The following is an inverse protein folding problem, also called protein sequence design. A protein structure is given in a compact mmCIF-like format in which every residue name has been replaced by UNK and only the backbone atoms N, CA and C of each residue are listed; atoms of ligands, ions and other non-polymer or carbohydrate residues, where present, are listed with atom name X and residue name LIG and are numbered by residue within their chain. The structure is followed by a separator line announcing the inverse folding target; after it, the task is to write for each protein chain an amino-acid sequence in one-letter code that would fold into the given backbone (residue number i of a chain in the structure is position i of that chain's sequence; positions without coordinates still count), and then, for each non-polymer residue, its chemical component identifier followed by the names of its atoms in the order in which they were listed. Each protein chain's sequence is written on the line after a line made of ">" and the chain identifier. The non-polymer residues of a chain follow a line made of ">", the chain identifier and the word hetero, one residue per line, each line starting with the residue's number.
data_IF_980134158748
#
_entry.id   IF_980134158748
#
_cell.length_a   1.000
_cell.length_b   1.000
_cell.length_c   1.000
_cell.angle_alpha   90.00
_cell.angle_beta   90.00
_cell.angle_gamma   90.00
#
_symmetry.space_group_name_H-M   'P 1'
#
loop_
_entity.id
_entity.type
_entity.pdbx_description
1 polymer ?
#
# COMPACT_ATOMS: atom_id res chain seq x y z
N UNK A 1 3.60 -43.40 33.67
CA UNK A 1 4.43 -42.67 32.30
C UNK A 1 5.31 -41.62 33.31
N UNK A 2 6.94 -42.29 33.41
CA UNK A 2 7.69 -41.19 33.99
C UNK A 2 7.76 -40.27 33.07
N UNK A 3 7.22 -38.87 32.42
CA UNK A 3 7.70 -38.14 31.50
C UNK A 3 9.03 -37.59 31.83
N UNK A 4 10.33 -38.61 30.78
CA UNK A 4 11.37 -37.81 31.12
C UNK A 4 11.41 -36.79 30.86
N UNK A 5 12.90 -35.79 31.91
CA UNK A 5 12.73 -34.35 32.18
C UNK A 5 13.12 -33.60 30.73
N UNK A 6 14.14 -34.83 29.96
CA UNK A 6 14.48 -34.63 28.36
C UNK A 6 13.44 -34.06 27.70
N UNK A 7 12.01 -34.89 27.31
CA UNK A 7 11.12 -34.63 27.01
C UNK A 7 10.07 -33.59 26.84
N UNK A 8 10.08 -33.16 28.58
CA UNK A 8 9.29 -31.95 28.92
C UNK A 8 10.04 -30.56 28.11
N UNK A 9 11.25 -30.54 28.55
CA UNK A 9 12.09 -29.46 27.97
C UNK A 9 12.30 -29.95 26.15
N UNK A 10 12.09 -30.36 25.71
CA UNK A 10 11.50 -30.61 24.28
C UNK A 10 10.36 -30.04 23.74
N UNK A 11 9.28 -30.54 24.39
CA UNK A 11 7.80 -30.01 24.02
C UNK A 11 7.82 -28.91 24.70
N UNK A 12 8.08 -28.28 25.66
CA UNK A 12 8.23 -26.39 26.19
C UNK A 12 8.80 -25.96 25.18
N UNK A 13 9.97 -26.33 24.77
CA UNK A 13 10.74 -25.29 23.41
C UNK A 13 9.82 -25.65 21.97
N UNK A 14 9.63 -26.55 21.89
CA UNK A 14 8.31 -26.69 20.77
C UNK A 14 7.24 -25.86 20.70
N UNK A 15 6.59 -25.57 21.72
CA UNK A 15 5.76 -25.08 22.06
C UNK A 15 6.02 -23.11 22.19
N UNK A 16 7.42 -23.18 22.60
CA UNK A 16 7.98 -21.38 22.65
C UNK A 16 7.86 -21.43 20.91
N UNK A 17 8.72 -22.51 20.10
CA UNK A 17 8.55 -22.01 19.00
C UNK A 17 7.05 -21.22 17.97
N UNK A 18 6.56 -22.41 18.40
CA UNK A 18 5.52 -22.29 17.50
C UNK A 18 4.75 -20.72 18.08
N UNK A 19 4.80 -20.68 18.94
CA UNK A 19 4.30 -18.95 19.81
C UNK A 19 4.81 -17.91 19.14
N UNK A 20 6.38 -18.26 19.16
CA UNK A 20 6.87 -17.08 18.72
C UNK A 20 6.72 -17.26 17.29
N UNK A 21 6.57 -17.79 16.33
CA UNK A 21 6.15 -18.07 14.94
C UNK A 21 4.47 -17.50 14.85
N UNK A 22 3.49 -17.44 15.58
CA UNK A 22 2.25 -17.09 15.37
C UNK A 22 2.71 -15.38 15.71
N UNK A 23 2.99 -15.13 16.62
CA UNK A 23 2.80 -13.86 17.05
C UNK A 23 3.76 -13.02 16.12
N UNK A 24 5.01 -13.64 15.16
CA UNK A 24 5.69 -13.19 14.00
C UNK A 24 4.25 -12.41 12.87
N UNK A 25 3.80 -13.66 12.07
CA UNK A 25 2.47 -13.28 11.64
C UNK A 25 1.59 -12.72 12.23
N UNK A 26 1.12 -12.09 13.52
CA UNK A 26 0.08 -11.68 13.61
C UNK A 26 1.14 -9.70 13.62
N UNK A 27 2.04 -9.81 13.73
CA UNK A 27 2.96 -8.99 14.08
C UNK A 27 2.80 -8.21 12.45
N UNK A 28 3.57 -9.21 11.51
CA UNK A 28 3.67 -8.63 9.95
C UNK A 28 2.27 -8.33 9.77
N UNK A 29 1.01 -8.72 9.66
CA UNK A 29 -0.02 -8.37 9.18
C UNK A 29 -0.48 -7.07 10.31
N UNK A 30 -0.46 -6.71 11.17
CA UNK A 30 -0.66 -5.42 11.85
C UNK A 30 0.39 -4.43 11.42
N UNK A 31 1.75 -4.55 10.98
CA UNK A 31 2.49 -3.74 10.42
C UNK A 31 1.89 -3.03 8.75
N UNK A 32 1.68 -4.43 8.19
CA UNK A 32 1.14 -4.16 7.03
C UNK A 32 -0.14 -3.24 6.84
N UNK A 33 -1.38 -3.68 8.10
CA UNK A 33 -2.16 -2.44 8.11
C UNK A 33 -2.04 -1.26 8.62
N UNK A 34 -0.59 -1.09 9.28
CA UNK A 34 -0.57 0.68 9.36
C UNK A 34 -0.24 1.04 8.38
N UNK A 35 1.19 0.29 7.17
CA UNK A 35 1.69 1.29 6.43
C UNK A 35 0.63 1.20 5.45
N UNK A 36 -0.68 0.35 5.18
CA UNK A 36 -1.66 0.68 4.33
C UNK A 36 -2.32 1.62 4.41
N UNK A 37 -2.88 2.35 5.79
CA UNK A 37 -3.06 3.48 6.47
C UNK A 37 -2.29 4.39 6.19
N UNK A 38 -1.34 4.26 6.41
CA UNK A 38 -0.21 5.49 6.49
C UNK A 38 -0.29 6.12 4.67
N UNK A 39 0.00 5.26 4.07
CA UNK A 39 -0.52 5.30 2.63
C UNK A 39 -1.36 5.99 1.76
N UNK A 40 -2.57 5.47 2.75
CA UNK A 40 -4.05 5.80 2.15
C UNK A 40 -4.27 7.19 2.61
N UNK A 41 -3.58 7.38 3.64
CA UNK A 41 -3.72 9.08 4.33
C UNK A 41 -2.86 9.69 3.65
N UNK A 42 -1.79 9.55 3.30
CA UNK A 42 -0.87 10.56 2.33
C UNK A 42 -1.43 10.80 1.27
N UNK A 43 -2.10 9.83 0.59
CA UNK A 43 -2.94 10.14 -0.97
C UNK A 43 -3.91 10.67 -0.83
N UNK A 44 -4.64 10.65 0.40
CA UNK A 44 -6.27 10.95 0.71
C UNK A 44 -5.19 12.86 1.01
N UNK A 45 -4.70 13.31 1.55
CA UNK A 45 -4.00 14.67 2.10
C UNK A 45 -3.34 15.19 0.42
N UNK A 46 -2.78 14.67 -0.22
CA UNK A 46 -2.42 15.12 -1.59
C UNK A 46 -3.17 15.40 -2.49
N UNK A 47 -3.87 14.45 -2.66
CA UNK A 47 -5.77 14.67 -3.20
C UNK A 47 -6.24 15.93 -3.35
N UNK A 48 -6.81 16.34 -1.75
CA UNK A 48 -7.26 17.08 -0.87
C UNK A 48 -6.35 18.63 -1.61
N UNK A 49 -5.18 18.54 -1.59
CA UNK A 49 -4.35 19.49 -2.13
C UNK A 49 -3.86 19.50 -3.50
N UNK A 50 -3.75 18.67 -4.47
CA UNK A 50 -4.65 18.77 -5.72
C UNK A 50 -6.15 19.44 -6.07
N UNK A 51 -7.24 19.04 -5.30
CA UNK A 51 -8.13 19.43 -5.49
C UNK A 51 -8.52 21.05 -5.23
N UNK A 52 -7.50 21.15 -3.89
CA UNK A 52 -7.56 22.86 -3.35
C UNK A 52 -6.77 23.41 -4.64
N UNK A 53 -6.11 23.36 -5.12
CA UNK A 53 -5.59 23.84 -6.57
C UNK A 53 -5.67 24.21 -7.76
N UNK A 54 -6.59 23.51 -7.73
CA UNK A 54 -7.71 22.99 -8.87
C UNK A 54 -8.83 24.12 -8.98
N UNK A 55 -9.25 24.16 -7.80
CA UNK A 55 -10.13 25.43 -7.22
C UNK A 55 -9.38 26.80 -7.01
N UNK A 56 -8.00 27.14 -6.65
CA UNK A 56 -7.83 28.35 -6.68
C UNK A 56 -7.90 29.31 -7.91
N UNK A 57 -7.82 28.24 -9.11
CA UNK A 57 -7.76 29.29 -10.47
C UNK A 57 -9.07 29.62 -10.41
N UNK A 58 -9.45 29.22 -10.12
CA UNK A 58 -11.69 29.69 -10.39
C UNK A 58 -12.16 30.76 -9.05
N UNK A 59 -13.36 31.30 -9.74
CA UNK A 59 -13.83 31.82 -8.89
C UNK A 59 -14.98 30.80 -8.00
N UNK A 60 -15.12 29.73 -8.02
CA UNK A 60 -15.92 28.41 -7.08
C UNK A 60 -14.88 28.53 -5.91
N UNK A 61 -15.58 28.11 -4.77
CA UNK A 61 -15.60 27.29 -3.42
C UNK A 61 -15.53 25.59 -3.66
N UNK A 62 -14.37 25.36 -3.15
CA UNK A 62 -14.69 23.67 -2.53
C UNK A 62 -15.55 23.40 -1.93
N UNK A 63 -16.49 22.60 -2.41
CA UNK A 63 -17.67 22.15 -2.17
C UNK A 63 -17.45 21.65 -0.33
N UNK A 64 -18.42 22.06 0.47
CA UNK A 64 -18.61 22.04 1.94
C UNK A 64 -18.05 20.17 2.00
N UNK A 65 -18.65 19.38 1.09
CA UNK A 65 -18.68 17.80 1.24
C UNK A 65 -17.16 17.74 1.23
N UNK A 66 -16.78 16.15 1.55
CA UNK A 66 -15.66 16.13 0.85
C UNK A 66 -15.48 15.44 -0.31
N UNK A 67 -14.61 16.18 -1.17
CA UNK A 67 -14.10 16.04 -2.43
C UNK A 67 -13.78 14.30 -2.97
N UNK A 68 -13.20 13.71 -1.99
CA UNK A 68 -12.54 12.30 -2.31
C UNK A 68 -13.19 11.35 -1.69
N UNK A 69 -13.49 10.26 -3.08
CA UNK A 69 -13.91 9.18 -2.79
C UNK A 69 -13.44 7.82 -2.37
N UNK A 70 -12.81 7.41 -1.45
CA UNK A 70 -12.29 5.93 -1.94
C UNK A 70 -12.63 4.36 -2.02
N UNK A 71 -12.49 4.16 -3.66
CA UNK A 71 -13.26 3.15 -3.84
C UNK A 71 -12.59 1.83 -3.51
N UNK A 72 -11.11 1.86 -3.72
CA UNK A 72 -10.62 0.75 -3.09
C UNK A 72 -9.25 1.33 -2.48
N UNK A 73 -8.40 0.28 -2.04
CA UNK A 73 -7.42 0.45 -1.30
C UNK A 73 -6.11 1.59 -2.40
N UNK A 74 -6.30 1.01 -3.56
CA UNK A 74 -5.72 1.56 -4.62
C UNK A 74 -6.36 2.58 -5.96
N UNK A 75 -7.52 2.57 -5.85
CA UNK A 75 -8.38 3.76 -6.15
C UNK A 75 -9.16 4.46 -5.60
N UNK A 76 -8.94 6.05 -6.19
CA UNK A 76 -9.79 7.17 -5.64
C UNK A 76 -10.25 8.08 -6.48
N UNK A 77 -11.45 8.53 -6.31
CA UNK A 77 -12.00 9.72 -7.12
C UNK A 77 -11.92 10.63 -6.19
N UNK A 78 -11.74 11.71 -7.26
CA UNK A 78 -11.91 13.23 -6.84
C UNK A 78 -13.07 13.92 -7.33
N UNK A 79 -13.83 14.55 -6.87
CA UNK A 79 -15.27 15.25 -7.55
C UNK A 79 -14.74 16.59 -7.35
N UNK A 80 -14.36 17.50 -8.10
CA UNK A 80 -13.48 18.58 -8.67
C UNK A 80 -14.71 19.47 -9.03
N UNK A 81 -16.01 18.82 -9.62
CA UNK A 81 -17.38 19.68 -10.01
C UNK A 81 -16.75 21.19 -10.57
N UNK A 82 -15.87 21.24 -11.79
CA UNK A 82 -15.42 22.33 -12.31
C UNK A 82 -14.13 21.46 -13.32
N UNK A 83 -14.25 22.94 -14.37
CA UNK A 83 -13.44 22.29 -15.52
C UNK A 83 -11.53 22.37 -15.43
N UNK A 84 -11.34 21.92 -15.56
CA UNK A 84 -9.64 22.09 -15.46
C UNK A 84 -9.01 21.44 -16.50
N UNK A 85 -7.24 21.86 -16.97
CA UNK A 85 -6.69 21.05 -17.59
C UNK A 85 -5.71 19.83 -17.31
N UNK A 86 -5.25 18.72 -18.20
CA UNK A 86 -4.85 17.48 -17.93
C UNK A 86 -3.79 17.62 -17.46
N UNK A 87 -2.52 18.71 -18.15
CA UNK A 87 -1.31 19.24 -18.01
C UNK A 87 -1.45 19.78 -16.62
N UNK A 88 -2.27 20.69 -16.15
CA UNK A 88 -2.08 21.22 -14.58
C UNK A 88 -2.62 20.70 -14.00
N UNK A 89 -3.28 18.94 -13.94
CA UNK A 89 -3.84 18.22 -12.95
C UNK A 89 -2.59 17.58 -13.28
N UNK A 90 -1.84 16.84 -14.19
CA UNK A 90 -0.94 15.62 -13.83
C UNK A 90 0.51 16.25 -13.21
N UNK A 91 1.02 18.37 -13.16
CA UNK A 91 1.68 18.76 -12.98
C UNK A 91 1.56 18.61 -10.76
N UNK A 92 -0.23 19.14 -10.86
CA UNK A 92 -0.32 18.95 -9.26
C UNK A 92 -0.39 17.84 -8.75
N UNK A 93 -0.33 16.73 -9.38
CA UNK A 93 -0.45 15.17 -9.02
C UNK A 93 1.19 15.00 -8.78
N UNK A 94 2.20 15.22 -9.58
CA UNK A 94 3.23 14.37 -9.65
C UNK A 94 4.11 15.74 -8.22
N UNK A 95 3.70 17.09 -8.28
CA UNK A 95 4.43 17.79 -7.06
C UNK A 95 3.95 16.98 -5.82
N UNK A 96 2.59 17.24 -5.52
CA UNK A 96 1.70 17.10 -4.14
C UNK A 96 2.38 15.47 -3.65
N UNK A 97 2.56 14.18 -4.81
CA UNK A 97 2.98 13.23 -4.63
C UNK A 97 4.52 13.14 -4.42
N UNK A 98 5.11 13.51 -5.02
CA UNK A 98 6.49 13.97 -4.51
C UNK A 98 6.55 14.26 -3.21
N UNK A 99 5.97 15.66 -3.04
CA UNK A 99 5.95 15.89 -1.49
C UNK A 99 5.11 14.91 -0.39
N UNK A 100 5.21 14.78 -0.34
CA UNK A 100 3.78 13.63 0.07
C UNK A 100 5.29 11.95 0.47
N UNK A 101 6.21 11.90 -0.41
CA UNK A 101 6.98 11.05 -0.45
C UNK A 101 6.09 9.73 -1.03
N UNK A 102 5.36 9.77 -1.90
CA UNK A 102 4.50 8.73 -2.67
C UNK A 102 5.31 8.30 -3.58
N UNK A 103 6.56 7.55 -3.30
CA UNK A 103 7.11 6.81 -4.30
C UNK A 103 6.62 5.63 -4.69
N UNK A 104 5.60 5.77 -6.12
CA UNK A 104 4.85 4.62 -6.46
C UNK A 104 4.57 5.15 -7.82
N UNK A 105 4.34 4.25 -8.99
CA UNK A 105 3.48 4.51 -9.99
C UNK A 105 2.38 4.69 -10.12
N UNK A 106 1.60 5.72 -10.29
CA UNK A 106 0.12 6.44 -10.36
C UNK A 106 -0.47 6.01 -11.97
N UNK A 107 -1.69 6.28 -12.00
CA UNK A 107 -2.70 6.03 -13.59
C UNK A 107 -3.19 7.08 -12.96
N UNK A 108 -4.21 8.03 -14.08
CA UNK A 108 -4.88 8.98 -13.19
C UNK A 108 -5.98 9.23 -14.96
N UNK A 109 -7.12 9.39 -14.89
CA UNK A 109 -7.88 9.38 -15.72
C UNK A 109 -9.06 10.64 -15.58
N UNK A 110 -9.30 11.80 -16.53
CA UNK A 110 -9.66 13.07 -16.27
C UNK A 110 -11.30 12.62 -17.17
N UNK A 111 -12.12 13.20 -16.23
CA UNK A 111 -13.76 13.28 -17.23
C UNK A 111 -14.29 14.64 -16.86
N UNK A 112 -15.05 14.57 -17.84
CA UNK A 112 -15.99 16.20 -18.31
C UNK A 112 -17.78 15.75 -18.54
N UNK A 113 -17.81 16.91 -18.35
CA UNK A 113 -20.03 16.66 -18.62
C UNK A 113 -19.93 16.85 -20.38
N UNK A 114 -19.31 17.04 -21.44
CA UNK A 114 -18.98 17.20 -22.53
C UNK A 114 -19.26 15.91 -23.38
N UNK A 115 -18.52 14.72 -22.96
CA UNK A 115 -18.09 13.35 -23.30
C UNK A 115 -18.79 12.41 -22.80
N UNK A 116 -19.65 11.44 -22.99
CA UNK A 116 -19.80 10.23 -22.27
C UNK A 116 -18.72 9.13 -22.29
N UNK A 117 -17.36 9.56 -22.85
CA UNK A 117 -16.13 8.80 -22.33
C UNK A 117 -14.86 9.51 -21.86
N UNK A 118 -13.52 8.96 -21.36
CA UNK A 118 -12.94 9.41 -20.68
C UNK A 118 -11.99 10.55 -21.62
N UNK A 119 -12.02 11.45 -21.19
CA UNK A 119 -11.24 12.78 -21.81
C UNK A 119 -9.52 12.80 -22.11
N UNK A 120 -9.01 12.40 -20.81
CA UNK A 120 -7.43 12.24 -21.27
C UNK A 120 -7.22 11.19 -19.76
N UNK A 121 -6.39 10.17 -20.13
CA UNK A 121 -5.96 9.40 -18.90
C UNK A 121 -4.30 9.44 -19.14
N UNK A 122 -3.70 8.70 -18.44
CA UNK A 122 -2.34 8.88 -18.55
C UNK A 122 -1.27 7.84 -17.59
N UNK A 123 -0.54 7.30 -17.83
CA UNK A 123 0.26 6.34 -16.62
C UNK A 123 1.86 6.68 -16.54
N UNK A 124 1.70 6.99 -14.91
CA UNK A 124 2.91 7.83 -14.72
C UNK A 124 4.22 7.07 -13.60
N UNK A 125 4.89 6.69 -14.40
CA UNK A 125 5.62 5.44 -14.39
C UNK A 125 7.03 6.20 -13.56
N UNK A 126 7.41 5.80 -12.43
CA UNK A 126 8.97 6.64 -11.88
C UNK A 126 10.01 5.56 -12.73
N UNK A 127 9.51 4.89 -13.30
CA UNK A 127 10.87 3.82 -13.80
C UNK A 127 10.59 4.27 -15.79
N UNK A 128 11.38 5.01 -16.57
CA UNK A 128 11.28 5.74 -17.37
C UNK A 128 11.28 4.57 -18.46
N UNK A 129 11.34 2.98 -17.85
CA UNK A 129 11.36 1.87 -19.24
C UNK A 129 10.03 1.68 -19.01
N UNK A 130 8.86 1.91 -18.87
CA UNK A 130 7.51 1.47 -18.76
C UNK A 130 6.67 1.88 -18.72
N UNK A 131 6.25 2.49 -20.10
CA UNK A 131 5.79 3.38 -21.10
C UNK A 131 4.20 2.21 -21.16
N UNK A 132 3.07 1.92 -20.23
CA UNK A 132 1.93 1.43 -20.28
C UNK A 132 1.09 2.59 -21.26
N UNK A 133 0.66 2.81 -22.07
CA UNK A 133 -0.01 3.66 -22.79
C UNK A 133 -1.74 3.30 -23.04
N UNK A 134 -2.60 2.58 -22.22
CA UNK A 134 -3.78 2.13 -21.99
C UNK A 134 -4.13 2.19 -20.60
N UNK A 135 -4.87 3.41 -19.65
CA UNK A 135 -5.54 3.75 -18.96
C UNK A 135 -7.17 3.17 -19.42
N UNK A 136 -7.51 2.35 -18.32
CA UNK A 136 -8.85 2.32 -18.30
C UNK A 136 -9.57 2.15 -17.15
N UNK A 137 -10.34 3.27 -16.74
CA UNK A 137 -11.26 3.48 -15.50
C UNK A 137 -12.63 3.33 -16.03
N UNK A 138 -13.57 2.94 -15.33
CA UNK A 138 -15.06 2.72 -14.81
C UNK A 138 -15.91 4.19 -14.99
N UNK A 139 -15.90 4.74 -15.38
CA UNK A 139 -17.34 6.12 -15.30
C UNK A 139 -18.10 5.85 -14.56
N UNK A 140 -18.27 6.51 -13.45
CA UNK A 140 -19.16 7.06 -12.42
C UNK A 140 -20.49 7.70 -12.87
N UNK A 141 -21.51 7.34 -13.13
CA UNK A 141 -22.55 8.35 -13.49
C UNK A 141 -22.94 9.62 -13.02
N UNK A 142 -22.46 9.67 -11.49
CA UNK A 142 -23.08 10.53 -10.25
C UNK A 142 -22.33 12.12 -10.71
N UNK A 143 -20.96 12.10 -11.21
CA UNK A 143 -20.01 12.84 -11.27
C UNK A 143 -20.39 13.43 -12.38
N UNK A 144 -19.88 14.76 -12.44
CA UNK A 144 -19.58 15.57 -14.08
C UNK A 144 -18.47 16.18 -14.29
N UNK A 145 -17.79 16.43 -13.22
CA UNK A 145 -16.28 16.85 -13.46
C UNK A 145 -15.79 16.47 -12.46
N UNK A 146 -14.71 15.32 -12.54
CA UNK A 146 -13.75 14.53 -11.73
C UNK A 146 -12.73 14.23 -12.42
N UNK A 147 -11.69 13.52 -11.91
CA UNK A 147 -10.50 12.68 -12.24
C UNK A 147 -10.71 11.60 -11.02
N UNK A 148 -9.94 10.76 -11.57
CA UNK A 148 -9.58 9.16 -10.79
C UNK A 148 -8.23 9.01 -10.70
N UNK A 149 -7.46 8.64 -10.00
CA UNK A 149 -6.25 8.01 -9.61
C UNK A 149 -6.35 6.31 -8.87
N UNK A 150 -5.07 5.75 -9.74
CA UNK A 150 -5.11 4.14 -9.18
C UNK A 150 -3.65 4.18 -9.23
N UNK A 151 -3.11 3.34 -8.26
CA UNK A 151 -2.24 3.16 -7.79
C UNK A 151 -1.42 1.37 -7.97
N UNK A 152 -1.67 1.15 -9.60
CA UNK A 152 -1.71 -0.55 -9.49
C UNK A 152 -0.41 -1.20 -8.81
N UNK A 153 0.83 -0.69 -8.01
CA UNK A 153 1.95 -1.01 -7.41
C UNK A 153 2.04 -0.65 -6.38
N UNK A 154 0.83 -0.73 -5.62
CA UNK A 154 0.36 -0.52 -3.90
C UNK A 154 0.66 -1.02 -3.59
N UNK A 155 0.52 -2.68 -3.23
CA UNK A 155 0.80 -3.83 -2.43
C UNK A 155 2.63 -3.80 -2.32
N UNK A 156 3.10 -3.81 -4.01
CA UNK A 156 4.54 -3.89 -3.84
C UNK A 156 5.57 -2.90 -3.09
N UNK A 157 4.77 -1.72 -3.18
CA UNK A 157 5.53 -0.20 -3.08
C UNK A 157 5.18 -0.84 -1.28
N UNK A 158 4.42 -1.25 -0.50
CA UNK A 158 4.04 -1.32 0.82
C UNK A 158 5.01 -2.58 1.27
N UNK A 159 4.86 -3.67 0.49
CA UNK A 159 5.89 -5.22 0.73
C UNK A 159 7.85 -4.35 0.89
N UNK A 160 7.95 -3.29 0.06
CA UNK A 160 8.96 -2.67 -0.09
C UNK A 160 9.30 -2.12 1.19
N UNK A 161 8.39 -1.17 1.59
CA UNK A 161 8.63 -0.86 2.72
C UNK A 161 8.69 -1.77 3.98
N UNK A 162 8.59 -2.66 4.29
CA UNK A 162 8.56 -3.98 5.21
C UNK A 162 9.78 -4.81 5.41
N UNK A 163 10.49 -4.44 4.03
CA UNK A 163 11.40 -5.48 3.66
C UNK A 163 12.58 -5.46 4.84
N UNK A 164 12.50 -4.56 6.00
CA UNK A 164 13.39 -4.66 6.94
C UNK A 164 13.27 -5.57 7.99
N UNK A 165 11.97 -5.49 8.53
CA UNK A 165 11.07 -6.22 9.35
C UNK A 165 10.59 -7.84 8.64
N UNK A 166 10.22 -8.38 7.81
CA UNK A 166 10.98 -9.60 6.76
C UNK A 166 12.37 -10.68 7.02
N UNK A 167 13.07 -9.01 7.03
CA UNK A 167 14.64 -9.88 7.14
C UNK A 167 14.70 -10.11 8.83
N UNK A 168 14.46 -9.41 9.38
CA UNK A 168 14.27 -9.66 10.79
C UNK A 168 13.37 -10.74 11.17
N UNK A 169 12.24 -11.05 10.55
CA UNK A 169 11.83 -12.17 11.05
C UNK A 169 12.21 -13.52 10.40
N UNK A 170 13.00 -13.49 9.50
CA UNK A 170 13.55 -14.33 8.61
C UNK A 170 14.87 -14.97 9.40
N UNK A 171 15.58 -13.84 9.77
CA UNK A 171 16.66 -14.16 10.51
C UNK A 171 16.64 -15.36 11.99
N UNK A 172 15.51 -14.66 12.31
CA UNK A 172 14.67 -15.40 13.17
C UNK A 172 14.51 -16.54 13.34
N UNK A 173 13.67 -16.75 12.42
CA UNK A 173 13.53 -18.42 11.90
C UNK A 173 14.82 -19.26 11.53
N UNK A 174 15.58 -18.78 11.25
CA UNK A 174 16.99 -19.33 11.21
C UNK A 174 17.67 -19.71 12.56
N UNK A 175 17.99 -18.61 13.21
CA UNK A 175 18.40 -18.81 14.86
C UNK A 175 17.40 -20.34 15.23
N UNK A 176 16.16 -20.21 15.56
CA UNK A 176 15.18 -21.50 15.89
C UNK A 176 15.61 -22.35 15.35
N UNK A 177 15.60 -22.47 13.89
CA UNK A 177 16.18 -23.66 13.43
C UNK A 177 17.68 -24.48 14.04
N UNK A 178 18.51 -23.63 13.55
CA UNK A 178 20.06 -24.15 14.61
C UNK A 178 19.29 -24.44 15.82
N UNK A 179 18.53 -23.73 16.44
CA UNK A 179 18.51 -24.43 18.02
C UNK A 179 17.88 -25.63 17.46
N UNK A 180 16.92 -26.19 17.22
CA UNK A 180 16.26 -27.19 17.28
C UNK A 180 17.36 -28.43 16.84
N UNK A 181 18.00 -28.20 15.52
CA UNK A 181 19.05 -28.70 15.05
C UNK A 181 20.56 -29.27 16.24
N UNK A 182 20.41 -28.53 16.98
CA UNK A 182 21.23 -28.38 18.08
C UNK A 182 20.84 -28.94 19.27
N UNK A 183 19.51 -29.68 19.55
CA UNK A 183 18.71 -30.09 20.42
C UNK A 183 19.02 -31.33 19.61
N UNK A 184 18.57 -31.80 19.06
CA UNK A 184 18.30 -33.24 18.34
C UNK A 184 19.82 -33.86 17.89
N UNK A 185 20.55 -32.85 17.73
CA UNK A 185 21.91 -33.61 17.80
C UNK A 185 22.61 -34.05 19.00
N UNK A 186 22.51 -33.15 20.22
CA UNK A 186 22.56 -33.63 22.18
C UNK A 186 22.04 -34.68 22.13
N UNK A 187 20.43 -34.81 21.79
CA UNK A 187 19.95 -36.47 22.19
C UNK A 187 19.86 -37.74 21.26
N UNK A 188 20.86 -37.14 20.07
CA UNK A 188 21.24 -38.88 19.41
C UNK A 188 22.55 -38.98 20.13
N UNK A 189 23.42 -38.03 20.46
CA UNK A 189 24.95 -38.33 21.02
C UNK A 189 24.21 -38.72 22.76
N UNK A 190 23.19 -38.88 23.78
CA UNK A 190 23.26 -39.34 24.31
C UNK A 190 22.38 -40.77 24.56
N UNK A 191 21.99 -41.25 23.30
CA UNK A 191 21.57 -42.36 22.63
C UNK A 191 22.63 -43.27 22.60
N UNK A 192 23.54 -43.25 22.44
CA UNK A 192 24.58 -44.24 22.73
C UNK A 192 25.59 -44.26 23.71
#
# INVERSE_FOLDING_TARGET
>A
MKINRLNTIIILGLVAIIGILIAQLLWTRQAYTIEEKKFSQKVYVSLLEVAKKLYEGTNNELPSENPIQKVSNDYYIVNVNNDFDAEVLEFYLKSEFEKASIKTDFEYAMYNCQSDEMVYGNYISLDKSNNKTSVFFPKHKNLVYYFAVRFPNERSFLFSSLKFWFILSFALIIILLVYVYSIVTILQQKKY
#
